data_IF_800775414679
#
_entry.id   IF_800775414679
#
_cell.length_a   1.000
_cell.length_b   1.000
_cell.length_c   1.000
_cell.angle_alpha   90.00
_cell.angle_beta   90.00
_cell.angle_gamma   90.00
#
_symmetry.space_group_name_H-M   'P 1'
#
loop_
_entity.id
_entity.type
_entity.pdbx_description
1 polymer ?
#
# COMPACT_ATOMS: atom_id res chain seq x y z
N UNK A 1 9.16 44.95 20.87
CA UNK A 1 8.70 43.96 19.83
C UNK A 1 9.72 42.35 20.33
N UNK A 2 9.05 41.70 20.93
CA UNK A 2 9.65 40.65 20.87
C UNK A 2 8.72 39.63 20.18
N UNK A 3 9.77 38.90 18.99
CA UNK A 3 9.62 38.32 17.68
C UNK A 3 9.29 36.99 18.19
N UNK A 4 7.86 36.38 18.36
CA UNK A 4 7.54 35.00 18.30
C UNK A 4 7.91 33.77 17.34
N UNK A 5 8.91 33.37 17.08
CA UNK A 5 9.51 32.69 16.30
C UNK A 5 8.24 30.96 16.52
N UNK A 6 6.68 31.01 15.31
CA UNK A 6 6.70 30.00 15.44
C UNK A 6 7.26 29.03 14.91
N UNK A 7 7.59 27.80 15.51
CA UNK A 7 8.21 26.78 15.12
C UNK A 7 7.01 25.68 14.42
N UNK A 8 6.69 25.94 13.08
CA UNK A 8 6.17 24.88 12.71
C UNK A 8 6.63 23.91 12.10
N UNK A 9 5.92 23.00 13.29
CA UNK A 9 6.89 21.25 13.08
C UNK A 9 5.89 20.48 11.79
N UNK A 10 6.92 20.59 10.44
CA UNK A 10 6.22 20.19 9.59
C UNK A 10 6.35 18.63 10.10
N UNK A 11 5.53 17.54 10.79
CA UNK A 11 5.55 16.42 10.76
C UNK A 11 5.85 16.25 9.16
N UNK A 12 7.35 14.91 8.80
CA UNK A 12 7.75 14.42 8.01
C UNK A 12 6.16 13.95 8.11
N UNK A 13 5.84 13.81 6.41
CA UNK A 13 5.01 12.83 5.66
C UNK A 13 5.50 11.84 5.61
N UNK A 14 5.13 10.57 6.61
CA UNK A 14 5.26 9.28 6.64
C UNK A 14 5.34 8.28 5.57
N UNK A 15 6.45 8.56 4.71
CA UNK A 15 6.21 7.79 2.91
C UNK A 15 6.58 6.59 3.28
N UNK A 16 5.90 6.11 2.26
CA UNK A 16 6.04 4.09 2.01
C UNK A 16 7.42 4.42 0.91
N UNK A 17 8.31 3.66 1.27
CA UNK A 17 9.48 3.50 0.73
C UNK A 17 9.53 2.02 0.25
N UNK A 18 9.01 1.82 -1.38
CA UNK A 18 8.92 0.39 -2.05
C UNK A 18 10.57 -0.04 -3.29
N UNK A 19 11.25 -0.49 -2.55
CA UNK A 19 12.35 -0.32 -3.55
C UNK A 19 13.11 1.04 -3.32
N UNK A 20 13.09 1.73 -4.56
CA UNK A 20 13.46 2.89 -4.73
C UNK A 20 12.06 3.61 -4.98
N UNK A 21 10.94 3.21 -5.01
CA UNK A 21 9.72 4.29 -5.55
C UNK A 21 9.31 4.75 -3.64
N UNK A 22 9.09 6.28 -3.84
CA UNK A 22 8.47 6.72 -2.39
C UNK A 22 6.48 7.35 -3.00
N UNK A 23 6.25 6.53 -1.70
CA UNK A 23 4.66 6.85 -1.86
C UNK A 23 4.54 8.36 -0.83
N UNK A 24 3.68 8.97 -1.18
CA UNK A 24 2.84 10.20 -0.10
C UNK A 24 1.91 8.72 0.51
N UNK A 25 1.85 9.28 1.75
CA UNK A 25 -0.04 8.93 2.12
C UNK A 25 -1.18 9.07 1.55
N UNK A 26 -1.61 9.71 0.79
CA UNK A 26 -2.60 10.43 0.03
C UNK A 26 -2.26 9.26 -1.08
N UNK A 27 -1.10 8.72 -1.75
CA UNK A 27 -1.08 7.94 -2.80
C UNK A 27 -1.27 6.33 -2.35
N UNK A 28 -1.16 5.99 -1.08
CA UNK A 28 -1.89 5.00 -0.47
C UNK A 28 -3.18 4.45 0.00
N UNK A 29 -3.65 5.95 0.33
CA UNK A 29 -4.81 6.06 0.81
C UNK A 29 -5.98 5.94 -0.83
N UNK A 30 -5.15 6.30 -1.75
CA UNK A 30 -6.10 6.70 -2.76
C UNK A 30 -5.94 4.70 -2.97
N UNK A 31 -4.86 4.13 -3.47
CA UNK A 31 -4.83 2.93 -3.80
C UNK A 31 -5.91 2.11 -2.63
N UNK A 32 -5.90 2.32 -1.19
CA UNK A 32 -6.96 1.62 -0.36
C UNK A 32 -8.26 1.90 -0.54
N UNK A 33 -8.46 2.75 -1.03
CA UNK A 33 -9.84 3.23 -1.48
C UNK A 33 -10.52 2.62 -2.32
N UNK A 34 -9.46 2.60 -3.79
CA UNK A 34 -9.79 1.96 -4.79
C UNK A 34 -9.49 0.32 -4.82
N UNK A 35 -9.29 -0.28 -4.16
CA UNK A 35 -9.01 -1.75 -3.62
C UNK A 35 -10.26 -2.56 -2.78
N UNK A 36 -10.27 -1.09 -1.93
CA UNK A 36 -11.90 -1.44 -0.92
C UNK A 36 -13.23 -1.67 -2.09
N UNK A 37 -13.55 -0.34 -2.68
CA UNK A 37 -14.55 -0.04 -4.04
C UNK A 37 -14.39 -1.80 -4.40
N UNK A 38 -13.47 -2.68 -5.64
CA UNK A 38 -13.17 -3.23 -5.71
C UNK A 38 -13.58 -4.66 -5.18
N UNK A 39 -13.35 -4.69 -3.81
CA UNK A 39 -13.53 -5.54 -3.15
C UNK A 39 -14.92 -5.81 -2.90
N UNK A 40 -15.32 -5.11 -2.51
CA UNK A 40 -16.69 -4.69 -1.99
C UNK A 40 -17.62 -4.84 -3.26
N UNK A 41 -17.36 -4.44 -4.37
CA UNK A 41 -18.24 -4.74 -5.29
C UNK A 41 -17.82 -6.06 -6.10
N UNK A 42 -17.25 -6.54 -5.51
CA UNK A 42 -16.50 -7.89 -5.98
C UNK A 42 -16.10 -7.89 -7.60
N UNK A 43 -15.73 -6.90 -7.83
CA UNK A 43 -15.18 -6.52 -9.29
C UNK A 43 -13.93 -6.24 -9.65
N UNK A 44 -13.34 -6.61 -10.44
CA UNK A 44 -11.42 -6.40 -10.72
C UNK A 44 -11.46 -5.33 -11.91
N UNK A 45 -10.47 -4.93 -12.05
CA UNK A 45 -9.58 -3.67 -12.94
C UNK A 45 -8.66 -4.58 -13.73
N UNK A 46 -8.40 -4.78 -15.06
CA UNK A 46 -7.39 -6.11 -15.08
C UNK A 46 -8.22 -6.92 -14.22
N UNK A 47 -6.55 -7.38 -13.55
CA UNK A 47 -6.94 -8.78 -12.89
C UNK A 47 -6.93 -8.34 -11.52
N UNK A 48 -7.03 -7.52 -10.97
CA UNK A 48 -6.75 -7.15 -9.57
C UNK A 48 -8.26 -6.16 -9.07
N UNK A 49 -8.41 -6.76 -7.81
CA UNK A 49 -7.39 -7.03 -6.84
C UNK A 49 -7.03 -8.91 -6.84
N UNK A 50 -6.10 -8.91 -6.34
CA UNK A 50 -6.03 -10.63 -6.23
C UNK A 50 -5.96 -11.04 -4.42
N UNK A 51 -6.44 -11.80 -4.30
CA UNK A 51 -6.56 -12.36 -2.98
C UNK A 51 -4.88 -12.72 -2.27
N UNK A 52 -4.41 -11.92 -1.44
CA UNK A 52 -2.87 -12.00 -0.88
C UNK A 52 -2.73 -13.22 0.22
N UNK A 53 -2.44 -14.60 -0.10
CA UNK A 53 -1.93 -15.78 1.22
C UNK A 53 -0.99 -15.38 2.37
N UNK A 54 -0.34 -14.35 1.95
CA UNK A 54 0.72 -14.07 2.89
C UNK A 54 1.97 -15.13 3.04
N UNK A 55 2.91 -15.79 1.78
CA UNK A 55 3.59 -17.39 1.94
C UNK A 55 4.86 -16.47 2.23
N UNK A 56 4.91 -15.17 2.43
CA UNK A 56 6.26 -14.62 3.07
C UNK A 56 5.75 -14.63 4.77
N UNK A 57 4.98 -14.63 5.24
CA UNK A 57 4.63 -14.57 6.42
C UNK A 57 4.70 -13.24 7.52
N UNK A 58 4.39 -11.93 6.71
CA UNK A 58 4.63 -11.27 7.44
C UNK A 58 3.92 -10.99 8.59
N UNK A 59 3.94 -10.27 9.68
CA UNK A 59 3.18 -10.02 10.85
C UNK A 59 2.07 -8.96 11.26
N UNK A 60 0.89 -9.15 10.08
CA UNK A 60 -0.04 -8.32 10.13
C UNK A 60 -0.65 -7.59 10.79
N UNK A 61 -0.04 -6.82 11.58
CA UNK A 61 -1.06 -6.60 12.74
C UNK A 61 -1.92 -7.03 14.08
N UNK A 62 -1.64 -8.32 13.89
CA UNK A 62 -3.34 -9.29 14.15
C UNK A 62 -4.49 -9.30 13.27
N UNK A 63 -4.45 -8.44 12.08
CA UNK A 63 -5.34 -8.18 11.03
C UNK A 63 -5.91 -10.08 10.97
N UNK A 64 -7.02 -10.59 10.68
CA UNK A 64 -7.71 -11.37 10.03
C UNK A 64 -8.21 -11.34 8.56
N UNK A 65 -7.40 -12.53 7.34
CA UNK A 65 -7.99 -12.48 6.63
C UNK A 65 -9.14 -12.99 6.26
N UNK A 66 -9.59 -13.11 5.08
CA UNK A 66 -9.02 -12.55 3.80
C UNK A 66 -8.23 -11.67 3.37
N UNK A 67 -7.13 -11.51 2.51
CA UNK A 67 -5.98 -10.47 2.72
C UNK A 67 -6.80 -9.73 0.86
N UNK A 68 -6.45 -9.01 0.37
CA UNK A 68 -6.69 -8.55 -0.91
C UNK A 68 -4.79 -7.56 -1.11
N UNK A 69 -4.52 -8.08 -2.52
CA UNK A 69 -3.13 -7.07 -3.19
C UNK A 69 -4.07 -5.94 -4.17
N UNK A 70 -3.80 -4.48 -4.61
CA UNK A 70 -3.79 -3.90 -5.42
C UNK A 70 -2.62 -2.85 -5.62
N UNK A 71 -2.47 -3.05 -6.97
CA UNK A 71 -1.44 -1.97 -7.40
C UNK A 71 -1.43 -0.74 -6.83
N UNK A 72 0.08 -0.08 -6.20
CA UNK A 72 0.23 1.04 -6.51
C UNK A 72 1.35 1.64 -6.98
N UNK A 73 0.90 2.97 -7.43
CA UNK A 73 1.47 3.27 -8.64
C UNK A 73 1.92 4.60 -8.44
N UNK A 74 3.07 5.01 -8.86
CA UNK A 74 2.94 6.46 -8.83
C UNK A 74 2.83 7.63 -9.95
N UNK A 75 2.06 6.74 -10.74
CA UNK A 75 0.92 7.47 -11.33
C UNK A 75 -0.64 7.79 -11.32
N UNK A 76 -0.72 7.36 -10.16
CA UNK A 76 -2.35 7.63 -9.50
C UNK A 76 -2.88 5.96 -9.40
N UNK A 77 -3.89 6.08 -9.53
CA UNK A 77 -4.88 4.87 -9.38
C UNK A 77 -4.55 4.35 -10.42
N UNK A 78 -4.64 2.71 -9.82
CA UNK A 78 -4.44 1.73 -11.21
C UNK A 78 -5.56 1.48 -11.93
N UNK A 79 -5.86 1.28 -13.47
CA UNK A 79 -6.97 1.54 -14.60
C UNK A 79 -6.89 0.35 -15.41
N UNK A 80 -5.66 -0.78 -14.61
CA UNK A 80 -5.53 -1.50 -16.05
C UNK A 80 -3.99 -1.51 -16.73
N UNK A 81 -3.57 -2.45 -17.31
CA UNK A 81 -2.09 -2.58 -17.88
C UNK A 81 -1.05 -3.24 -16.81
N UNK A 82 -0.01 -2.64 -16.77
CA UNK A 82 0.91 -3.30 -15.97
C UNK A 82 1.05 -2.57 -14.87
N UNK A 83 0.98 -3.59 -14.07
CA UNK A 83 0.77 -3.51 -12.19
C UNK A 83 2.04 -2.48 -11.86
N UNK A 84 3.22 -2.93 -12.28
CA UNK A 84 4.15 -2.26 -11.78
C UNK A 84 4.87 -3.33 -10.55
N UNK A 85 5.30 -2.87 -9.89
CA UNK A 85 6.04 -4.08 -8.46
C UNK A 85 5.34 -4.10 -7.39
N UNK A 86 4.72 -2.89 -6.73
CA UNK A 86 4.31 -2.28 -5.61
C UNK A 86 2.76 -2.32 -5.25
N UNK A 87 2.28 -3.46 -4.40
CA UNK A 87 0.91 -3.46 -4.21
C UNK A 87 0.56 -2.66 -2.55
N UNK A 88 -0.51 -2.03 -2.50
CA UNK A 88 -1.37 -2.00 -1.09
C UNK A 88 -1.90 -3.62 -0.81
N UNK A 89 -2.24 -3.61 0.70
CA UNK A 89 -2.87 -4.69 0.99
C UNK A 89 -4.06 -4.35 2.10
N UNK A 90 -5.05 -4.85 1.97
CA UNK A 90 -6.23 -4.88 2.42
C UNK A 90 -6.80 -5.91 3.39
N UNK A 91 -7.83 -5.93 4.52
CA UNK A 91 -8.55 -6.82 4.57
C UNK A 91 -9.90 -6.72 3.89
N UNK A 92 -10.91 -7.50 3.84
CA UNK A 92 -12.45 -7.92 3.50
C UNK A 92 -13.02 -6.74 4.05
N UNK A 93 -12.67 -5.84 5.12
CA UNK A 93 -13.47 -5.25 5.65
C UNK A 93 -12.40 -3.71 5.60
N UNK A 94 -11.64 -3.51 4.24
CA UNK A 94 -11.07 -2.37 4.09
C UNK A 94 -10.42 -2.17 5.00
N UNK A 95 -9.62 -2.63 6.06
CA UNK A 95 -8.15 -2.26 6.92
C UNK A 95 -7.22 -2.29 5.96
N UNK A 96 -6.83 -1.27 6.13
CA UNK A 96 -4.85 -1.06 5.44
C UNK A 96 -4.03 -2.00 6.72
N UNK A 97 -3.19 -3.58 5.69
CA UNK A 97 -3.27 -4.33 6.30
C UNK A 97 -1.23 -4.15 5.90
N UNK A 98 -1.07 -3.26 5.36
CA UNK A 98 0.75 -2.88 4.82
C UNK A 98 0.82 -2.67 2.93
N UNK A 99 2.44 -2.63 2.88
CA UNK A 99 2.55 -2.28 1.39
C UNK A 99 3.67 -3.27 1.19
N UNK A 100 3.53 -3.77 0.43
CA UNK A 100 4.57 -4.82 -0.01
C UNK A 100 5.19 -4.67 -1.78
N UNK A 101 6.23 -5.40 -2.02
CA UNK A 101 6.91 -4.86 -3.34
C UNK A 101 7.55 -6.00 -4.22
N UNK A 102 7.78 -6.32 -4.98
CA UNK A 102 8.56 -7.43 -5.58
C UNK A 102 9.94 -6.64 -5.90
N UNK A 103 10.08 -5.56 -5.78
CA UNK A 103 11.39 -4.99 -5.52
C UNK A 103 12.44 -5.76 -4.46
N UNK A 104 14.03 -6.15 -4.82
CA UNK A 104 14.45 -6.84 -3.82
C UNK A 104 14.15 -8.28 -3.29
N UNK A 105 13.24 -8.31 -3.84
CA UNK A 105 12.34 -9.63 -3.63
C UNK A 105 12.74 -10.87 -4.26
N UNK A 106 12.76 -12.49 -3.77
CA UNK A 106 13.54 -13.72 -4.71
C UNK A 106 12.17 -13.62 -6.21
N UNK A 107 12.60 -14.50 -6.63
CA UNK A 107 11.23 -14.58 -7.66
C UNK A 107 10.18 -15.08 -7.26
N UNK A 108 9.41 -14.12 -7.40
CA UNK A 108 7.77 -14.46 -7.34
C UNK A 108 7.50 -13.97 -5.54
N UNK A 109 8.18 -13.52 -5.10
CA UNK A 109 7.96 -13.08 -3.61
C UNK A 109 7.55 -11.82 -3.55
N UNK A 110 7.60 -11.69 -2.11
CA UNK A 110 7.73 -10.08 -2.11
C UNK A 110 8.47 -9.21 -0.73
N UNK A 111 8.77 -8.48 -0.75
CA UNK A 111 9.68 -8.16 0.71
C UNK A 111 8.63 -6.17 1.72
N UNK A 112 8.52 -6.19 2.18
CA UNK A 112 7.89 -5.07 2.36
C UNK A 112 8.53 -4.01 2.91
N UNK A 113 7.68 -2.90 2.35
CA UNK A 113 8.04 -1.33 1.99
C UNK A 113 8.06 -1.04 3.20
N UNK A 114 9.34 -0.14 3.33
CA UNK A 114 10.02 0.69 4.10
C UNK A 114 8.61 1.83 5.17
N UNK A 115 8.57 1.98 6.09
CA UNK A 115 7.59 2.79 6.96
C UNK A 115 5.99 2.13 6.10
N UNK A 116 5.97 0.65 5.97
CA UNK A 116 5.18 0.08 6.38
C UNK A 116 4.89 -0.51 7.70
N UNK A 117 3.70 -0.75 8.43
CA UNK A 117 3.71 -1.54 10.17
C UNK A 117 3.04 -2.81 9.50
N UNK A 118 3.69 -3.78 9.49
CA UNK A 118 3.65 -4.82 9.51
C UNK A 118 3.49 -5.92 11.19
#
# INVERSE_FOLDING_TARGET
MKLFTILTFVAAASAIQCGSNMYSDEQVKAADAAVCTHVKAHTQVGKYPHQYNNYEKFQIRGLKGPFYEFPLLKSGIYKGGVPGPDRVIITKDCQRAGEITHSGAQKGGFVACSGTTF
#
